data_IF_387996577240
#
_entry.id   IF_387996577240
#
_cell.length_a   1.000
_cell.length_b   1.000
_cell.length_c   1.000
_cell.angle_alpha   90.00
_cell.angle_beta   90.00
_cell.angle_gamma   90.00
#
_symmetry.space_group_name_H-M   'P 1'
#
loop_
_entity.id
_entity.type
_entity.pdbx_description
1 polymer ?
#
# COMPACT_ATOMS: atom_id res chain seq x y z
N UNK A 1 -20.49 -5.93 4.90
CA UNK A 1 -20.22 -5.31 3.99
C UNK A 1 -21.14 -4.14 3.64
N UNK A 2 -22.74 -3.95 3.15
CA UNK A 2 -23.41 -2.90 3.50
C UNK A 2 -23.22 -2.20 4.65
N UNK A 3 -23.30 -2.62 6.17
CA UNK A 3 -23.21 -1.54 7.19
C UNK A 3 -21.86 -0.94 6.81
N UNK A 4 -20.88 -1.66 6.66
CA UNK A 4 -19.43 -0.69 6.47
C UNK A 4 -19.36 0.23 5.42
N UNK A 5 -19.82 -0.35 4.13
CA UNK A 5 -19.92 0.94 3.37
C UNK A 5 -20.79 1.96 3.87
N UNK A 6 -21.98 1.87 4.83
CA UNK A 6 -22.78 2.93 4.96
C UNK A 6 -21.61 3.93 6.03
N UNK A 7 -21.64 2.94 7.04
CA UNK A 7 -20.26 3.61 7.73
C UNK A 7 -19.25 4.58 7.57
N UNK A 8 -18.42 4.14 6.50
CA UNK A 8 -17.46 4.77 5.85
C UNK A 8 -17.91 5.58 4.97
N UNK A 9 -19.05 5.75 4.26
CA UNK A 9 -19.81 7.21 3.89
C UNK A 9 -20.43 7.86 4.68
N UNK A 10 -20.70 7.63 5.68
CA UNK A 10 -20.92 8.87 6.72
C UNK A 10 -20.46 9.05 7.27
N UNK A 11 -18.90 8.69 7.85
CA UNK A 11 -17.51 9.08 8.03
C UNK A 11 -16.85 9.80 7.50
N UNK A 12 -17.20 9.73 6.16
CA UNK A 12 -16.57 10.62 4.72
C UNK A 12 -17.47 11.73 4.74
N UNK A 13 -18.09 11.87 4.98
CA UNK A 13 -19.15 12.91 4.50
C UNK A 13 -19.48 14.01 5.84
N UNK A 14 -18.86 13.29 7.18
CA UNK A 14 -19.13 14.19 8.08
C UNK A 14 -17.39 14.65 8.28
N UNK A 15 -16.52 14.16 7.70
CA UNK A 15 -15.42 14.63 7.76
C UNK A 15 -15.07 15.94 6.53
N UNK A 16 -15.50 15.68 5.73
CA UNK A 16 -15.89 16.73 4.27
C UNK A 16 -16.36 17.83 5.25
N UNK A 17 -17.59 17.94 5.38
CA UNK A 17 -18.03 18.82 6.33
C UNK A 17 -17.53 19.28 7.82
N UNK A 18 -16.58 18.57 8.59
CA UNK A 18 -15.78 19.46 9.17
C UNK A 18 -15.08 20.19 9.03
N UNK A 19 -14.22 19.62 7.28
CA UNK A 19 -13.61 20.33 6.56
C UNK A 19 -13.46 21.48 5.89
N UNK A 20 -14.85 21.82 5.77
CA UNK A 20 -15.76 22.60 5.23
C UNK A 20 -15.72 23.96 6.25
N UNK A 21 -16.00 23.93 7.07
CA UNK A 21 -16.39 24.36 8.05
C UNK A 21 -14.80 24.74 8.78
N UNK A 22 -13.91 24.53 8.64
CA UNK A 22 -13.09 25.08 9.40
C UNK A 22 -12.23 26.37 8.80
N UNK A 23 -11.35 27.10 9.66
CA UNK A 23 -11.09 28.75 9.62
C UNK A 23 -10.25 28.45 8.46
N UNK A 24 -10.40 29.83 8.06
CA UNK A 24 -9.31 30.43 6.93
C UNK A 24 -7.88 30.08 7.38
N UNK A 25 -7.09 29.87 6.37
CA UNK A 25 -5.41 29.31 6.95
C UNK A 25 -5.21 30.59 7.53
N UNK A 26 -4.22 30.26 8.47
CA UNK A 26 -3.71 31.65 9.31
C UNK A 26 -1.63 31.68 8.68
N UNK A 27 -1.56 30.57 8.12
CA UNK A 27 -0.25 30.27 7.78
C UNK A 27 -0.07 30.01 5.84
N UNK A 28 0.92 30.89 5.43
CA UNK A 28 1.18 31.03 3.88
C UNK A 28 2.23 29.64 3.30
N UNK A 29 1.53 28.64 3.62
CA UNK A 29 2.32 26.92 3.32
C UNK A 29 1.37 26.17 3.10
N UNK A 30 1.74 25.84 1.61
CA UNK A 30 0.19 24.90 1.32
C UNK A 30 1.24 23.52 1.27
N UNK A 31 0.16 22.37 1.82
CA UNK A 31 0.41 20.96 1.92
C UNK A 31 -0.28 20.30 0.87
N UNK A 32 0.16 19.77 0.21
CA UNK A 32 -1.00 18.45 -0.60
C UNK A 32 -1.06 17.08 0.34
N UNK A 33 -1.98 16.70 0.48
CA UNK A 33 -2.02 15.13 0.88
C UNK A 33 -3.22 14.28 0.03
N UNK A 34 -2.67 13.25 -0.41
CA UNK A 34 -3.65 12.65 -0.91
C UNK A 34 -2.90 10.88 -1.05
N UNK A 35 -3.46 10.00 -1.70
CA UNK A 35 -3.48 8.43 -1.85
C UNK A 35 -2.55 8.32 -3.00
N UNK A 36 -1.68 7.37 -3.03
CA UNK A 36 -1.24 7.15 -4.29
C UNK A 36 -1.56 6.24 -5.45
N UNK A 37 -1.63 5.91 -6.48
CA UNK A 37 -2.32 4.98 -7.15
C UNK A 37 -2.52 3.58 -6.67
N UNK A 38 -3.51 3.09 -6.75
CA UNK A 38 -4.34 1.82 -6.31
C UNK A 38 -4.61 1.80 -4.43
N UNK A 39 -4.47 3.44 -4.13
CA UNK A 39 -4.56 3.55 -2.77
C UNK A 39 -5.96 3.91 -2.46
N UNK A 40 -6.93 3.54 -1.94
CA UNK A 40 -8.67 3.83 -2.15
C UNK A 40 -9.06 4.38 -0.23
N UNK A 41 -8.26 4.06 0.34
CA UNK A 41 -8.88 3.93 1.75
C UNK A 41 -8.20 5.70 2.08
N UNK A 42 -9.13 6.86 1.77
CA UNK A 42 -9.51 8.31 2.33
C UNK A 42 -9.48 8.62 3.15
N UNK A 43 -10.05 7.98 3.97
CA UNK A 43 -10.14 8.63 5.54
C UNK A 43 -9.04 8.95 6.44
N UNK A 44 -8.17 8.18 6.58
CA UNK A 44 -6.67 8.62 7.28
C UNK A 44 -5.95 10.37 6.67
N UNK A 45 -6.62 10.56 5.31
CA UNK A 45 -5.79 11.63 4.68
C UNK A 45 -7.15 12.49 4.87
N UNK A 46 -8.01 12.66 5.10
CA UNK A 46 -9.32 13.46 5.57
C UNK A 46 -9.08 13.83 7.03
N UNK A 47 -8.91 13.02 7.41
CA UNK A 47 -8.46 13.09 9.35
C UNK A 47 -7.51 13.86 9.12
N UNK A 48 -6.44 13.59 8.43
CA UNK A 48 -4.59 14.86 8.45
C UNK A 48 -5.71 15.79 7.64
N UNK A 49 -6.08 16.22 7.11
CA UNK A 49 -6.42 17.48 6.42
C UNK A 49 -7.05 18.32 7.33
N UNK A 50 -7.87 17.36 8.14
CA UNK A 50 -8.74 18.15 9.04
C UNK A 50 -8.25 19.03 10.37
N UNK A 51 -7.45 18.32 10.33
CA UNK A 51 -6.20 18.65 11.65
C UNK A 51 -5.71 19.81 11.21
N UNK A 52 -4.74 19.37 10.14
CA UNK A 52 -3.71 20.33 9.23
C UNK A 52 -4.29 21.83 9.17
N UNK A 53 -5.67 21.73 8.70
CA UNK A 53 -6.12 23.04 8.99
C UNK A 53 -6.61 23.30 10.09
N UNK A 54 -7.28 22.41 11.27
CA UNK A 54 -7.17 23.31 12.43
C UNK A 54 -5.79 24.00 12.72
N UNK A 55 -4.60 23.60 12.26
CA UNK A 55 -3.18 24.06 12.66
C UNK A 55 -3.11 25.18 11.97
N UNK A 56 -4.09 25.86 11.31
CA UNK A 56 -3.88 27.23 10.06
C UNK A 56 -3.10 26.88 8.86
N UNK A 57 -2.77 25.64 8.41
CA UNK A 57 -2.22 25.31 7.37
C UNK A 57 -3.18 25.35 6.27
N UNK A 58 -2.62 26.10 5.15
CA UNK A 58 -3.71 25.74 3.69
C UNK A 58 -3.47 24.55 3.18
N UNK A 59 -4.44 23.79 3.34
CA UNK A 59 -4.16 22.18 2.66
C UNK A 59 -5.29 21.84 1.89
N UNK A 60 -4.20 21.05 0.54
CA UNK A 60 -5.21 20.72 -0.67
C UNK A 60 -4.94 19.51 -0.62
N UNK A 61 -6.19 18.43 -0.26
CA UNK A 61 -6.64 17.68 -0.94
C UNK A 61 -6.80 17.13 -1.65
N UNK A 62 -6.03 16.21 -2.09
CA UNK A 62 -6.20 15.65 -3.54
C UNK A 62 -6.86 14.14 -3.89
N UNK A 63 -7.42 13.37 -2.53
CA UNK A 63 -8.28 12.48 -2.72
C UNK A 63 -7.37 11.05 -3.40
N UNK A 64 -7.83 10.10 -3.33
CA UNK A 64 -7.10 8.77 -3.58
C UNK A 64 -7.01 8.49 -5.26
N UNK A 65 -6.37 7.36 -5.07
CA UNK A 65 -5.84 6.84 -6.60
C UNK A 65 -5.26 7.83 -7.34
N UNK A 66 -3.96 8.21 -7.31
CA UNK A 66 -3.47 9.76 -7.99
C UNK A 66 -2.55 9.06 -8.95
N UNK A 67 -2.47 8.98 -9.97
CA UNK A 67 -1.45 8.72 -10.81
C UNK A 67 -0.42 9.61 -10.73
N UNK A 68 0.63 9.30 -10.46
CA UNK A 68 1.90 9.69 -10.43
C UNK A 68 2.60 11.13 -11.56
N UNK A 69 2.17 10.87 -12.53
CA UNK A 69 2.10 12.29 -13.73
C UNK A 69 1.06 13.01 -12.73
N UNK A 70 0.16 12.94 -12.62
CA UNK A 70 -1.06 14.09 -12.28
C UNK A 70 -0.32 14.58 -10.99
N UNK A 71 -0.01 13.48 -10.00
CA UNK A 71 0.96 14.40 -8.62
C UNK A 71 2.06 15.36 -9.10
N UNK A 72 2.87 14.85 -9.82
CA UNK A 72 4.33 15.61 -10.46
C UNK A 72 3.31 16.84 -10.58
N UNK A 73 2.71 16.62 -11.93
CA UNK A 73 2.16 18.38 -12.59
C UNK A 73 1.82 19.10 -11.28
N UNK A 74 0.48 18.34 -10.41
CA UNK A 74 0.30 18.88 -9.34
C UNK A 74 1.14 19.95 -8.60
N UNK A 75 2.36 18.99 -8.20
CA UNK A 75 2.90 19.70 -7.29
C UNK A 75 3.61 20.55 -7.78
N UNK A 76 4.15 20.64 -8.93
CA UNK A 76 4.97 21.57 -10.14
C UNK A 76 4.19 22.78 -9.92
N UNK A 77 2.88 22.59 -10.41
CA UNK A 77 2.27 24.02 -10.64
C UNK A 77 2.24 24.52 -9.16
N UNK A 78 1.49 23.71 -8.13
CA UNK A 78 1.01 24.49 -6.80
C UNK A 78 2.60 25.04 -5.57
N UNK A 79 3.68 24.45 -5.41
CA UNK A 79 5.18 24.32 -5.36
C UNK A 79 4.76 24.46 -4.00
N UNK A 80 3.89 23.08 -3.39
CA UNK A 80 3.65 23.14 -2.02
C UNK A 80 5.10 23.51 -0.98
N UNK A 81 4.67 23.42 0.26
CA UNK A 81 5.98 23.20 1.14
C UNK A 81 5.87 22.14 1.89
N UNK A 82 5.12 20.98 1.41
CA UNK A 82 5.32 19.40 1.80
C UNK A 82 3.87 18.57 0.86
N UNK A 83 4.41 17.77 0.75
CA UNK A 83 3.55 16.29 -0.15
C UNK A 83 3.76 15.26 0.99
N UNK A 84 2.17 15.03 1.69
CA UNK A 84 2.39 13.84 2.29
C UNK A 84 1.36 12.30 1.47
N UNK A 85 1.90 11.34 1.22
CA UNK A 85 1.09 10.54 0.70
C UNK A 85 0.79 9.28 1.91
N UNK A 86 -0.34 8.92 1.81
CA UNK A 86 -0.51 7.76 2.96
C UNK A 86 -0.78 6.12 1.64
N UNK A 87 -0.39 5.47 2.52
CA UNK A 87 -0.47 4.05 2.07
C UNK A 87 -1.08 2.71 3.03
N UNK A 88 -2.15 2.12 2.70
CA UNK A 88 -2.31 1.22 3.90
C UNK A 88 -2.15 -0.19 3.77
N UNK A 89 -1.97 -0.41 2.53
CA UNK A 89 -1.54 -1.83 1.78
C UNK A 89 -0.23 -1.71 1.36
N UNK A 90 0.16 -3.04 0.78
CA UNK A 90 1.72 -3.12 0.77
C UNK A 90 2.08 -2.68 -1.22
N UNK A 91 0.76 -2.81 -1.89
CA UNK A 91 1.03 -2.32 -3.11
C UNK A 91 1.02 -0.75 -3.12
N UNK A 92 0.21 -0.35 -2.69
CA UNK A 92 0.13 0.80 -2.59
C UNK A 92 1.36 1.06 -1.84
N UNK A 93 2.29 0.92 -0.72
CA UNK A 93 3.03 1.55 -0.70
C UNK A 93 4.43 1.23 -1.49
N UNK A 94 4.55 0.30 -2.67
CA UNK A 94 5.40 0.28 -3.76
C UNK A 94 4.74 1.61 -4.49
N UNK A 95 3.63 1.77 -4.96
CA UNK A 95 3.24 3.01 -5.74
C UNK A 95 3.54 4.34 -4.69
N UNK A 96 3.45 4.40 -3.86
CA UNK A 96 4.25 5.56 -2.68
C UNK A 96 5.55 5.66 -3.26
N UNK A 97 6.05 4.50 -2.74
CA UNK A 97 7.88 4.60 -2.98
C UNK A 97 7.88 5.24 -4.14
N UNK A 98 7.39 4.82 -5.24
CA UNK A 98 7.58 4.99 -6.84
C UNK A 98 7.57 6.79 -6.88
N UNK A 99 6.33 7.30 -6.11
CA UNK A 99 5.92 8.38 -6.27
C UNK A 99 6.98 9.95 -5.93
N UNK A 100 7.71 9.54 -4.32
CA UNK A 100 8.25 9.31 -3.62
C UNK A 100 9.23 10.02 -4.45
N UNK A 101 10.23 9.04 -5.14
CA UNK A 101 11.13 9.03 -5.86
C UNK A 101 10.95 10.02 -7.27
N UNK A 102 9.78 9.67 -7.88
CA UNK A 102 9.54 11.23 -8.40
C UNK A 102 9.87 12.61 -8.24
N UNK A 103 8.71 12.60 -6.90
CA UNK A 103 8.65 14.17 -6.43
C UNK A 103 10.05 14.89 -5.80
N UNK A 104 10.61 13.37 -5.06
CA UNK A 104 12.35 14.26 -4.97
C UNK A 104 13.00 14.51 -6.02
N UNK A 105 13.07 14.10 -7.42
CA UNK A 105 13.51 14.43 -8.50
C UNK A 105 13.89 15.63 -8.85
N UNK A 106 12.16 15.72 -8.76
CA UNK A 106 11.72 17.20 -9.07
C UNK A 106 11.74 18.41 -7.64
N UNK A 107 12.61 17.94 -6.81
CA UNK A 107 12.84 18.37 -5.38
C UNK A 107 11.94 18.59 -4.76
N UNK A 108 10.44 18.10 -4.19
CA UNK A 108 9.79 18.18 -3.86
C UNK A 108 9.98 17.50 -2.24
N UNK A 109 9.26 17.97 -1.39
CA UNK A 109 9.73 17.37 -0.16
C UNK A 109 8.44 16.62 0.30
N UNK A 110 8.76 15.15 0.26
CA UNK A 110 7.69 14.37 0.56
C UNK A 110 7.76 13.46 1.73
N UNK A 111 6.86 13.41 2.80
CA UNK A 111 6.44 12.59 3.74
C UNK A 111 5.13 11.79 3.70
N UNK A 112 5.07 10.52 4.56
CA UNK A 112 4.36 9.52 4.43
C UNK A 112 3.87 8.82 5.86
N UNK A 113 2.97 7.92 5.63
CA UNK A 113 2.39 7.47 6.53
C UNK A 113 1.00 6.12 6.61
N UNK A 114 0.55 5.61 6.98
CA UNK A 114 -0.24 4.76 7.14
C UNK A 114 -0.25 3.20 7.66
N UNK A 115 -1.07 2.59 7.66
CA UNK A 115 -1.21 1.51 8.10
C UNK A 115 -0.14 0.18 8.42
N UNK A 116 0.24 0.30 6.70
CA UNK A 116 1.38 -0.49 6.49
C UNK A 116 3.04 -0.92 6.52
N UNK A 117 3.28 0.60 7.23
CA UNK A 117 4.44 1.30 7.81
C UNK A 117 4.72 0.43 9.11
N UNK A 118 3.37 0.78 9.80
CA UNK A 118 3.51 0.56 11.23
C UNK A 118 2.85 -1.28 11.66
N UNK A 119 2.30 -1.64 10.53
CA UNK A 119 2.87 -3.00 10.45
C UNK A 119 3.73 -3.96 9.89
N UNK A 120 4.23 -3.05 9.03
CA UNK A 120 5.54 -4.24 8.28
C UNK A 120 6.71 -2.24 8.47
N UNK A 121 7.39 -1.70 9.79
CA UNK A 121 7.88 -1.04 10.13
C UNK A 121 9.42 -1.15 9.23
N UNK A 122 10.22 -2.39 8.23
CA UNK A 122 11.61 -2.49 7.83
C UNK A 122 11.11 -1.70 6.11
N UNK A 123 9.73 -1.67 6.00
CA UNK A 123 9.01 -0.41 4.43
C UNK A 123 10.08 0.53 4.83
N UNK A 124 9.90 1.24 5.81
CA UNK A 124 10.17 2.62 6.19
C UNK A 124 11.96 3.06 5.36
N UNK A 125 12.47 1.68 5.34
CA UNK A 125 13.95 2.03 4.98
C UNK A 125 13.62 1.69 3.23
N UNK A 126 12.92 1.19 2.71
CA UNK A 126 12.39 1.25 1.13
C UNK A 126 12.12 2.67 0.41
N UNK A 127 11.72 3.46 1.19
CA UNK A 127 11.05 4.78 0.95
C UNK A 127 11.87 5.91 1.22
N UNK A 128 12.09 7.10 -0.18
CA UNK A 128 12.88 8.00 -0.02
C UNK A 128 12.55 9.16 0.46
N UNK A 129 11.75 9.00 1.59
CA UNK A 129 10.57 10.32 2.09
C UNK A 129 10.75 10.29 3.52
N UNK A 130 9.62 11.24 4.30
CA UNK A 130 10.03 11.02 5.94
C UNK A 130 8.79 10.40 6.61
N UNK A 131 9.25 9.26 7.10
CA UNK A 131 8.18 8.63 7.82
C UNK A 131 7.58 9.29 8.86
N UNK A 132 6.31 9.36 8.86
CA UNK A 132 5.31 10.50 10.12
C UNK A 132 5.28 9.53 11.27
N UNK A 133 5.76 8.23 11.50
CA UNK A 133 5.44 7.94 12.42
C UNK A 133 4.21 7.15 12.67
N UNK A 134 3.89 6.73 14.41
CA UNK A 134 2.93 5.89 14.42
C UNK A 134 1.71 6.49 14.96
N UNK A 135 2.09 7.59 15.72
CA UNK A 135 1.23 8.59 16.56
C UNK A 135 0.73 9.92 15.53
N UNK A 136 -0.90 10.07 15.92
CA UNK A 136 -1.28 11.31 15.23
C UNK A 136 -0.20 12.49 15.72
N UNK A 137 -0.39 12.82 17.05
CA UNK A 137 0.32 14.00 17.47
C UNK A 137 1.78 13.75 17.44
N UNK A 138 2.80 12.66 17.15
CA UNK A 138 3.81 13.02 16.14
C UNK A 138 4.03 13.52 15.04
N UNK A 139 3.03 12.79 14.36
CA UNK A 139 3.11 13.41 12.46
C UNK A 139 2.86 14.49 12.42
N UNK A 140 1.66 15.37 12.99
CA UNK A 140 1.39 16.47 13.56
C UNK A 140 2.72 17.68 13.85
N UNK A 141 3.61 17.28 14.60
CA UNK A 141 4.51 17.85 15.45
C UNK A 141 5.41 17.77 13.83
N UNK A 142 5.83 16.76 13.30
CA UNK A 142 7.02 16.43 12.23
C UNK A 142 6.74 17.59 11.04
N UNK A 143 5.09 16.94 10.81
CA UNK A 143 4.83 17.83 9.55
C UNK A 143 4.99 19.85 9.72
N UNK A 144 4.78 19.99 10.76
CA UNK A 144 4.77 21.50 10.85
C UNK A 144 5.97 21.92 11.16
N UNK A 145 7.42 21.32 11.34
CA UNK A 145 8.23 21.23 11.03
C UNK A 145 9.40 21.24 9.72
N UNK A 146 8.60 19.88 9.16
CA UNK A 146 9.10 20.07 7.84
C UNK A 146 8.50 20.77 6.56
N UNK A 147 7.42 21.45 7.08
CA UNK A 147 7.03 22.41 6.45
C UNK A 147 7.12 23.71 6.65
N UNK A 148 8.02 23.93 7.64
CA UNK A 148 8.77 25.10 7.89
C UNK A 148 9.82 24.82 7.71
N UNK A 149 10.83 24.37 7.59
CA UNK A 149 12.46 23.90 7.14
C UNK A 149 12.58 22.57 6.39
N UNK A 150 12.56 22.61 5.15
CA UNK A 150 12.90 21.77 4.32
C UNK A 150 14.64 20.98 4.72
N UNK A 151 14.35 19.11 5.26
CA UNK A 151 15.04 18.76 5.49
C UNK A 151 15.70 17.53 4.61
N UNK A 152 17.21 17.14 4.86
CA UNK A 152 17.55 15.95 4.12
C UNK A 152 17.34 14.61 4.17
N UNK A 153 16.59 13.49 3.13
CA UNK A 153 16.02 12.17 3.27
C UNK A 153 16.83 11.83 3.57
N UNK A 154 16.48 10.30 3.95
CA UNK A 154 17.97 9.44 4.20
C UNK A 154 18.24 8.50 2.63
N UNK A 155 19.11 8.15 2.10
CA UNK A 155 19.54 7.60 0.93
C UNK A 155 18.64 5.99 0.58
N UNK A 156 17.90 5.76 -0.39
CA UNK A 156 17.36 4.47 0.05
C UNK A 156 18.38 3.62 -0.68
N UNK A 157 18.22 2.19 0.40
CA UNK A 157 19.38 1.01 0.16
C UNK A 157 18.87 0.38 -1.51
N UNK A 158 19.46 0.32 -2.27
CA UNK A 158 19.57 -0.16 -3.55
C UNK A 158 18.77 -1.17 -3.30
N UNK A 159 17.72 -1.79 -4.81
CA UNK A 159 17.11 -2.76 -4.83
C UNK A 159 18.69 -4.10 -5.21
N UNK A 160 18.54 -5.19 -5.12
CA UNK A 160 19.14 -6.31 -5.80
C UNK A 160 18.61 -6.20 -7.35
N UNK A 161 19.59 -6.59 -8.11
CA UNK A 161 19.37 -6.95 -9.80
C UNK A 161 18.90 -8.31 -9.81
N UNK A 162 19.01 -9.24 -8.72
CA UNK A 162 18.05 -10.60 -8.92
C UNK A 162 16.60 -10.24 -8.86
N UNK A 163 16.47 -9.31 -7.56
CA UNK A 163 14.93 -8.94 -7.51
C UNK A 163 14.10 -8.49 -8.44
N UNK A 164 14.96 -7.29 -9.12
CA UNK A 164 14.35 -6.63 -10.68
C UNK A 164 13.74 -7.39 -11.67
N UNK A 165 14.90 -8.74 -11.87
CA UNK A 165 14.66 -9.64 -13.11
C UNK A 165 13.66 -10.25 -12.89
N UNK A 166 14.18 -10.79 -11.18
CA UNK A 166 11.98 -11.61 -10.89
C UNK A 166 11.13 -11.05 -11.17
N UNK A 167 10.85 -9.74 -10.69
CA UNK A 167 9.85 -8.92 -10.44
C UNK A 167 9.05 -8.55 -12.42
N UNK A 168 10.36 -8.55 -12.96
CA UNK A 168 10.04 -8.78 -14.31
C UNK A 168 9.50 -9.81 -15.00
N UNK A 169 10.13 -10.77 -15.01
CA UNK A 169 9.25 -12.14 -15.12
C UNK A 169 7.88 -12.05 -14.48
N UNK A 170 7.88 -12.11 -13.09
CA UNK A 170 6.75 -12.32 -12.44
C UNK A 170 5.71 -11.80 -13.41
N UNK A 171 5.76 -10.26 -13.62
CA UNK A 171 4.98 -9.21 -14.12
C UNK A 171 4.72 -9.88 -15.84
N UNK A 172 5.37 -10.48 -16.67
CA UNK A 172 4.90 -11.14 -17.68
C UNK A 172 4.24 -12.42 -17.68
N UNK A 173 4.13 -13.10 -16.72
CA UNK A 173 3.99 -14.41 -17.03
C UNK A 173 2.20 -13.97 -15.73
N UNK A 174 2.21 -13.06 -15.13
CA UNK A 174 1.15 -12.79 -13.60
C UNK A 174 -0.10 -12.86 -14.46
N UNK A 175 -0.35 -13.00 -15.91
CA UNK A 175 -1.92 -12.73 -15.99
C UNK A 175 -1.95 -14.77 -16.45
N UNK A 176 -1.19 -15.21 -16.91
CA UNK A 176 -1.08 -16.92 -16.97
C UNK A 176 -1.29 -17.48 -15.81
N UNK A 177 -0.52 -17.01 -14.49
CA UNK A 177 0.08 -17.82 -13.32
C UNK A 177 -1.68 -17.12 -12.62
N UNK A 178 -2.35 -16.50 -12.60
CA UNK A 178 -3.60 -15.77 -12.20
C UNK A 178 -4.92 -16.86 -12.81
N UNK A 179 -4.21 -17.01 -14.02
CA UNK A 179 -5.86 -17.72 -14.77
C UNK A 179 -5.60 -19.32 -14.18
N UNK A 180 -4.21 -19.66 -14.14
CA UNK A 180 -4.19 -21.34 -13.77
C UNK A 180 -4.75 -21.54 -12.56
N UNK A 181 -4.49 -20.43 -11.48
CA UNK A 181 -4.60 -20.36 -10.14
C UNK A 181 -6.93 -20.92 -9.95
N UNK A 182 -6.99 -19.44 -10.82
CA UNK A 182 -8.49 -19.73 -11.18
C UNK A 182 -9.19 -20.80 -11.95
N UNK A 183 -8.46 -21.59 -13.24
CA UNK A 183 -8.87 -22.62 -13.55
C UNK A 183 -8.61 -23.85 -12.66
N UNK A 184 -7.83 -23.96 -11.64
CA UNK A 184 -7.49 -25.09 -10.26
C UNK A 184 -8.47 -25.17 -9.74
N UNK A 185 -9.28 -23.68 -9.34
CA UNK A 185 -10.55 -23.49 -8.39
C UNK A 185 -12.01 -23.63 -8.69
N UNK A 186 -11.84 -23.93 -10.29
CA UNK A 186 -13.41 -24.20 -10.74
C UNK A 186 -14.41 -24.56 -10.20
N UNK A 187 -14.06 -25.57 -9.42
CA UNK A 187 -15.08 -26.82 -8.98
C UNK A 187 -15.77 -25.69 -7.80
N UNK A 188 -15.51 -24.76 -7.56
CA UNK A 188 -16.12 -23.86 -6.23
C UNK A 188 -16.97 -23.00 -6.88
N UNK A 189 -17.71 -23.04 -7.20
CA UNK A 189 -18.79 -22.01 -8.47
C UNK A 189 -19.28 -20.57 -7.43
N UNK A 190 -19.50 -20.92 -6.05
CA UNK A 190 -19.98 -19.33 -4.69
C UNK A 190 -18.98 -18.50 -5.08
N UNK A 191 -17.86 -18.97 -4.80
CA UNK A 191 -16.75 -18.14 -4.14
C UNK A 191 -16.02 -17.40 -5.52
N UNK A 192 -15.76 -17.77 -6.83
CA UNK A 192 -15.70 -17.41 -7.67
C UNK A 192 -14.63 -15.89 -7.90
N UNK A 193 -15.67 -15.12 -7.21
CA UNK A 193 -15.53 -13.49 -7.46
C UNK A 193 -14.79 -13.09 -6.32
N UNK A 194 -15.07 -13.98 -5.18
CA UNK A 194 -14.27 -13.31 -4.13
C UNK A 194 -12.60 -13.78 -4.08
N UNK A 195 -12.61 -15.39 -4.74
CA UNK A 195 -11.37 -15.54 -5.49
C UNK A 195 -10.48 -14.91 -6.13
N UNK A 196 -11.33 -13.89 -7.21
CA UNK A 196 -10.63 -13.72 -8.42
C UNK A 196 -10.31 -12.45 -7.40
N UNK A 197 -10.31 -12.17 -6.60
CA UNK A 197 -10.00 -10.26 -6.09
C UNK A 197 -8.77 -11.02 -5.18
N UNK A 198 -8.83 -11.90 -4.27
CA UNK A 198 -8.10 -12.73 -3.60
C UNK A 198 -6.77 -13.25 -4.25
N UNK A 199 -7.00 -13.53 -6.11
CA UNK A 199 -5.97 -13.90 -6.57
C UNK A 199 -4.79 -12.64 -7.07
N UNK A 200 -5.88 -11.81 -7.30
CA UNK A 200 -5.02 -10.06 -8.36
C UNK A 200 -4.35 -9.74 -6.57
N UNK A 201 -5.01 -9.62 -5.72
CA UNK A 201 -4.62 -8.87 -4.45
C UNK A 201 -3.36 -9.58 -4.24
N UNK A 202 -3.40 -11.20 -3.76
CA UNK A 202 -1.51 -11.39 -4.01
C UNK A 202 -1.07 -11.54 -4.85
N UNK A 203 -1.04 -11.64 -6.35
CA UNK A 203 -0.37 -11.19 -7.34
C UNK A 203 0.15 -9.60 -7.55
N UNK A 204 -0.57 -8.73 -6.68
CA UNK A 204 -0.19 -7.55 -6.67
C UNK A 204 0.67 -6.95 -5.51
N UNK A 205 0.67 -8.21 -4.40
CA UNK A 205 1.52 -8.46 -3.61
C UNK A 205 2.65 -8.52 -3.57
N UNK A 206 3.01 -9.86 -4.14
CA UNK A 206 3.69 -10.81 -4.75
C UNK A 206 4.79 -9.53 -5.51
N UNK A 207 4.31 -8.73 -6.39
CA UNK A 207 5.04 -8.01 -7.34
C UNK A 207 5.52 -6.41 -6.25
N UNK A 208 4.63 -6.14 -5.21
CA UNK A 208 5.05 -4.69 -4.58
C UNK A 208 6.50 -5.43 -3.15
N UNK A 209 6.13 -6.66 -3.22
CA UNK A 209 7.26 -7.18 -2.29
C UNK A 209 8.69 -7.28 -3.00
N UNK A 210 8.35 -7.99 -4.48
CA UNK A 210 9.81 -7.76 -5.69
C UNK A 210 10.08 -6.78 -5.61
N UNK A 211 9.40 -5.46 -6.11
CA UNK A 211 9.73 -4.08 -5.87
C UNK A 211 10.49 -3.48 -4.95
N UNK A 212 9.34 -3.82 -3.79
CA UNK A 212 10.91 -2.85 -2.48
C UNK A 212 11.66 -3.75 -2.29
N UNK A 213 11.85 -5.14 -2.78
CA UNK A 213 12.95 -5.94 -2.42
C UNK A 213 13.14 -6.63 -1.45
N UNK A 214 12.18 -7.18 -1.58
CA UNK A 214 11.99 -8.02 0.42
C UNK A 214 10.51 -9.02 0.04
N UNK A 215 10.55 -9.95 0.14
CA UNK A 215 9.52 -10.91 0.02
C UNK A 215 8.84 -11.66 1.17
N UNK A 216 9.76 -11.55 2.63
CA UNK A 216 8.99 -10.86 4.24
C UNK A 216 8.52 -10.15 4.09
N UNK A 217 8.08 -9.47 3.29
CA UNK A 217 6.94 -8.54 3.55
C UNK A 217 5.45 -8.60 3.03
N UNK A 218 5.33 -9.86 2.34
CA UNK A 218 4.14 -10.75 2.50
C UNK A 218 3.58 -11.16 3.49
N UNK A 219 4.24 -11.23 4.36
CA UNK A 219 3.96 -12.36 5.53
C UNK A 219 3.00 -11.40 6.06
N UNK A 220 2.56 -10.29 6.35
CA UNK A 220 1.49 -9.60 6.98
C UNK A 220 0.19 -9.45 6.20
N UNK A 221 0.43 -9.59 4.80
CA UNK A 221 -0.44 -9.39 3.81
C UNK A 221 -1.76 -10.44 3.91
N UNK A 222 -0.52 -12.22 3.63
CA UNK A 222 -0.76 -13.47 3.83
C UNK A 222 -1.73 -13.67 5.03
N UNK A 223 -1.29 -13.96 6.13
CA UNK A 223 -2.08 -13.23 7.43
C UNK A 223 -3.77 -12.80 7.67
N UNK A 224 -3.60 -11.69 6.89
CA UNK A 224 -4.88 -11.20 6.72
C UNK A 224 -5.83 -11.81 5.50
N UNK A 225 -5.35 -12.45 4.14
CA UNK A 225 -5.73 -13.21 3.65
C UNK A 225 -6.44 -14.01 4.20
N UNK A 226 -5.58 -14.84 5.16
CA UNK A 226 -5.78 -16.45 6.19
C UNK A 226 -7.03 -16.07 6.96
N UNK A 227 -7.10 -14.58 7.34
CA UNK A 227 -8.22 -14.10 8.25
C UNK A 227 -9.69 -13.84 7.68
N UNK A 228 -9.37 -13.08 6.42
CA UNK A 228 -11.01 -12.73 5.27
C UNK A 228 -11.52 -13.81 4.91
N UNK A 229 -10.59 -15.36 4.70
CA UNK A 229 -11.27 -16.35 4.40
C UNK A 229 -12.14 -16.92 5.71
N UNK A 230 -11.73 -16.87 6.64
CA UNK A 230 -12.28 -17.15 7.81
C UNK A 230 -13.80 -16.60 8.37
N UNK A 231 -13.88 -15.39 7.67
CA UNK A 231 -15.16 -13.88 7.75
C UNK A 231 -15.86 -14.49 6.47
N UNK A 232 -15.58 -15.05 5.58
CA UNK A 232 -16.19 -14.81 4.56
C UNK A 232 -17.33 -16.50 4.30
N UNK A 233 -17.04 -17.23 5.13
CA UNK A 233 -17.21 -18.94 5.58
C UNK A 233 -17.11 -19.72 3.87
N UNK A 234 -15.95 -19.46 3.90
CA UNK A 234 -15.30 -20.16 2.62
C UNK A 234 -14.72 -21.27 3.44
N UNK A 235 -15.48 -22.48 2.70
CA UNK A 235 -15.30 -23.87 3.23
C UNK A 235 -13.37 -24.16 3.60
N UNK A 236 -13.52 -24.24 5.17
CA UNK A 236 -11.83 -24.07 5.65
C UNK A 236 -10.48 -24.92 5.07
N UNK A 237 -11.09 -25.53 4.09
CA UNK A 237 -9.86 -26.20 3.38
C UNK A 237 -9.27 -25.32 1.97
N UNK A 238 -10.09 -24.87 1.33
CA UNK A 238 -10.09 -23.91 0.00
C UNK A 238 -8.73 -22.93 0.25
N UNK A 239 -8.03 -22.49 1.45
CA UNK A 239 -6.62 -21.40 1.38
C UNK A 239 -5.78 -22.35 1.09
N UNK A 240 -5.24 -23.51 1.66
CA UNK A 240 -4.71 -24.50 1.59
C UNK A 240 -4.05 -24.66 0.12
N UNK A 241 -5.27 -25.02 -0.17
CA UNK A 241 -5.04 -25.37 -1.88
C UNK A 241 -5.13 -23.93 -2.59
N UNK A 242 -5.64 -23.59 -2.13
CA UNK A 242 -5.65 -22.47 -3.46
C UNK A 242 -3.98 -21.31 -3.39
N UNK A 243 -2.84 -21.65 -1.58
CA UNK A 243 -1.92 -21.33 -1.74
C UNK A 243 -1.06 -22.17 -2.83
N UNK A 244 -1.13 -23.77 -2.33
CA UNK A 244 -0.72 -24.58 -3.54
C UNK A 244 -0.58 -24.75 -4.80
N UNK A 245 -2.12 -24.20 -5.24
CA UNK A 245 -2.16 -23.82 -6.34
C UNK A 245 -1.57 -22.69 -7.43
N UNK A 246 -1.82 -21.82 -6.35
CA UNK A 246 -0.51 -20.51 -6.66
C UNK A 246 1.13 -20.77 -6.71
N UNK A 247 1.34 -21.61 -5.67
CA UNK A 247 2.92 -21.93 -5.49
C UNK A 247 3.09 -22.99 -6.92
N UNK A 248 2.15 -23.73 -7.39
CA UNK A 248 2.61 -24.27 -8.84
C UNK A 248 2.44 -24.12 -9.75
N UNK A 249 1.74 -22.99 -9.85
CA UNK A 249 1.41 -22.22 -11.33
C UNK A 249 2.86 -21.12 -11.77
N UNK A 250 3.18 -20.84 -9.92
CA UNK A 250 4.27 -20.06 -10.33
C UNK A 250 5.37 -20.91 -11.01
N UNK A 251 5.36 -21.63 -10.36
CA UNK A 251 6.41 -23.23 -10.25
C UNK A 251 6.68 -23.24 -12.21
N UNK A 252 5.80 -23.72 -12.67
CA UNK A 252 5.30 -24.05 -14.05
C UNK A 252 5.55 -22.94 -14.91
N UNK A 253 5.15 -21.67 -14.32
CA UNK A 253 5.54 -20.42 -15.58
C UNK A 253 6.46 -19.70 -15.35
N UNK A 254 7.49 -19.76 -14.30
CA UNK A 254 8.71 -19.34 -14.10
C UNK A 254 10.21 -20.02 -13.94
N UNK A 255 9.69 -21.55 -13.51
CA UNK A 255 10.90 -22.58 -13.33
C UNK A 255 11.59 -22.29 -12.63
N UNK A 256 12.93 -22.19 -12.56
CA UNK A 256 14.15 -22.06 -12.01
C UNK A 256 14.52 -20.55 -10.98
N UNK A 257 14.01 -19.70 -12.00
CA UNK A 257 13.84 -18.20 -11.58
C UNK A 257 12.72 -17.79 -10.57
N UNK A 258 11.67 -18.58 -10.16
CA UNK A 258 10.42 -18.50 -9.38
C UNK A 258 11.38 -19.08 -7.68
N UNK A 259 12.43 -19.27 -7.13
CA UNK A 259 12.76 -20.06 -6.46
C UNK A 259 12.96 -19.23 -4.87
N UNK A 260 12.94 -18.08 -5.15
CA UNK A 260 12.59 -17.08 -4.13
C UNK A 260 11.45 -16.79 -3.73
N UNK A 261 10.42 -17.27 -4.68
CA UNK A 261 9.18 -16.64 -4.55
C UNK A 261 8.60 -18.37 -3.98
N UNK A 262 9.02 -19.24 -4.40
CA UNK A 262 8.67 -21.31 -3.44
C UNK A 262 9.28 -20.82 -2.54
N UNK A 263 10.59 -20.76 -1.79
CA UNK A 263 10.82 -20.28 -0.91
C UNK A 263 9.79 -19.89 -0.12
N UNK A 264 9.69 -18.81 0.19
CA UNK A 264 8.57 -17.57 0.66
C UNK A 264 7.45 -18.58 0.80
N UNK A 265 6.94 -19.52 -0.26
CA UNK A 265 5.70 -20.21 0.08
C UNK A 265 5.93 -21.27 1.05
N UNK A 266 6.89 -21.90 0.71
CA UNK A 266 7.03 -22.89 2.06
C UNK A 266 7.75 -22.54 3.39
N UNK A 267 8.19 -21.05 3.67
CA UNK A 267 8.06 -20.73 5.05
C UNK A 267 7.01 -20.75 5.45
N UNK A 268 5.96 -20.16 4.82
CA UNK A 268 4.57 -19.38 5.61
C UNK A 268 4.27 -21.08 6.03
N UNK A 269 3.98 -21.99 4.94
CA UNK A 269 3.70 -22.87 5.46
C UNK A 269 4.22 -23.86 6.89
N UNK A 270 5.45 -24.00 6.89
CA UNK A 270 5.95 -24.30 7.78
C UNK A 270 5.73 -23.55 9.18
N UNK A 271 5.72 -21.80 8.90
CA UNK A 271 5.11 -21.33 10.01
C UNK A 271 3.80 -21.08 10.79
N UNK A 272 2.95 -22.23 9.96
CA UNK A 272 1.18 -21.88 10.59
C UNK A 272 1.59 -23.51 10.93
N UNK A 273 2.29 -24.70 10.43
CA UNK A 273 1.74 -25.67 11.16
C UNK A 273 2.73 -25.70 12.90
N UNK A 274 3.46 -24.80 13.16
CA UNK A 274 4.49 -24.72 13.87
C UNK A 274 3.23 -23.92 14.95
N UNK A 275 2.14 -23.12 14.91
CA UNK A 275 1.11 -22.56 15.61
C UNK A 275 0.31 -23.20 15.72
N UNK A 276 -0.22 -24.53 14.71
CA UNK A 276 -1.43 -25.85 15.08
C UNK A 276 -1.13 -26.76 16.22
N UNK A 277 0.27 -26.96 16.63
CA UNK A 277 0.81 -27.42 18.00
C UNK A 277 0.74 -26.86 18.74
#
# INVERSE_FOLDING_TARGET
>A
VQQEHFATALAHNRLQALIAGTPAPLLDKTILVGCPSGELHTIPGLLLTLLLRREGFKVVYLGADIPIAQLSDTADSIKPALIILAAQRLPSARTLADSASVLSEHRHQVAYGGLVFTTTPELTTRISAHYLGDSLEGSIALIKSLAMQPQPVKPLQMQSETNSRLLAEFEEHRGLIEHKVLHAMRDNDKEFTALQEINRFLGDSIAASLALGNLGFLNNEVLWVGQLNRRVDVAGDIYPFYMKSYQAAIQQELGEVAAPIIDWFVSIENTRHSKEN
#
